data_IF_720784532095
#
_entry.id   IF_720784532095
#
_cell.length_a   1.000
_cell.length_b   1.000
_cell.length_c   1.000
_cell.angle_alpha   90.00
_cell.angle_beta   90.00
_cell.angle_gamma   90.00
#
_symmetry.space_group_name_H-M   'P 1'
#
loop_
_entity.id
_entity.type
_entity.pdbx_description
1 polymer ?
#
# COMPACT_ATOMS: atom_id res chain seq x y z
N UNK A 1 -25.82 1.57 -40.23
CA UNK A 1 -25.31 1.29 -39.18
C UNK A 1 -24.97 2.35 -38.55
N UNK A 2 -25.41 3.04 -37.65
CA UNK A 2 -24.61 4.16 -36.69
C UNK A 2 -23.33 3.55 -36.23
N UNK A 3 -22.21 4.92 -36.74
CA UNK A 3 -21.01 4.82 -36.24
C UNK A 3 -21.17 4.65 -34.72
N UNK A 4 -20.39 3.30 -33.74
CA UNK A 4 -20.14 3.45 -33.02
C UNK A 4 -19.10 4.76 -32.24
N UNK A 5 -19.71 5.55 -31.83
CA UNK A 5 -18.47 6.97 -30.95
C UNK A 5 -17.58 6.40 -30.53
N UNK A 6 -16.09 7.13 -31.38
CA UNK A 6 -15.16 6.89 -30.76
C UNK A 6 -14.82 7.47 -29.57
N UNK A 7 -13.57 7.46 -28.21
CA UNK A 7 -13.24 8.44 -27.40
C UNK A 7 -12.73 9.57 -27.86
N UNK A 8 -12.33 9.92 -29.18
CA UNK A 8 -11.81 11.09 -29.68
C UNK A 8 -13.30 12.13 -30.22
N UNK A 9 -14.36 11.77 -29.80
CA UNK A 9 -15.63 12.29 -30.59
C UNK A 9 -16.43 12.73 -28.90
N UNK A 10 -15.68 12.68 -27.85
CA UNK A 10 -16.30 12.92 -26.50
C UNK A 10 -15.06 13.90 -25.97
N UNK A 11 -16.19 15.37 -25.41
CA UNK A 11 -14.96 15.85 -24.46
C UNK A 11 -14.97 15.61 -23.00
N UNK A 12 -13.97 14.93 -22.15
CA UNK A 12 -13.95 14.60 -21.13
C UNK A 12 -13.76 15.81 -20.32
N UNK A 13 -15.08 16.19 -19.50
CA UNK A 13 -15.22 17.03 -18.78
C UNK A 13 -14.90 16.48 -17.03
N UNK A 14 -13.78 17.02 -16.62
CA UNK A 14 -13.61 16.19 -14.93
C UNK A 14 -14.01 17.74 -14.56
N UNK A 15 -15.57 17.21 -14.22
CA UNK A 15 -15.68 18.49 -12.55
C UNK A 15 -14.82 17.96 -11.10
N UNK A 16 -13.61 18.52 -11.28
CA UNK A 16 -13.62 18.31 -9.71
C UNK A 16 -13.56 19.21 -9.27
N UNK A 17 -14.51 19.43 -8.25
CA UNK A 17 -14.33 20.66 -7.22
C UNK A 17 -13.44 20.99 -6.35
N UNK A 18 -12.42 19.78 -6.29
CA UNK A 18 -11.22 19.97 -5.32
C UNK A 18 -10.32 19.83 -6.09
N UNK A 19 -8.76 20.42 -6.03
CA UNK A 19 -7.53 20.05 -6.71
C UNK A 19 -6.72 18.56 -6.55
N UNK A 20 -7.18 17.81 -5.29
CA UNK A 20 -6.82 16.79 -5.19
C UNK A 20 -7.50 15.84 -5.66
N UNK A 21 -9.32 15.93 -6.52
CA UNK A 21 -9.89 14.90 -7.08
C UNK A 21 -9.37 15.41 -8.98
N UNK A 22 -8.80 16.78 -8.91
CA UNK A 22 -8.13 16.77 -10.23
C UNK A 22 -7.20 16.04 -10.11
N UNK A 23 -6.13 15.82 -9.52
CA UNK A 23 -5.12 14.94 -9.40
C UNK A 23 -4.98 14.27 -9.48
N UNK A 24 -6.01 13.13 -8.52
CA UNK A 24 -6.39 11.66 -8.35
C UNK A 24 -6.96 11.19 -10.06
N UNK A 25 -8.12 12.61 -10.42
CA UNK A 25 -8.56 11.80 -11.62
C UNK A 25 -7.02 11.73 -13.05
N UNK A 26 -6.15 13.01 -13.03
CA UNK A 26 -5.03 12.64 -14.00
C UNK A 26 -4.34 11.63 -13.35
N UNK A 27 -3.83 11.22 -12.41
CA UNK A 27 -3.41 10.21 -12.05
C UNK A 27 -3.40 8.43 -12.01
N UNK A 28 -4.69 8.66 -12.10
CA UNK A 28 -5.84 7.41 -12.13
C UNK A 28 -5.52 7.18 -13.78
N UNK A 29 -6.04 8.21 -14.51
CA UNK A 29 -5.68 8.20 -15.97
C UNK A 29 -4.59 8.54 -16.58
N UNK A 30 -3.28 8.82 -15.87
CA UNK A 30 -2.40 8.58 -16.36
C UNK A 30 -1.34 6.82 -16.06
N UNK A 31 -2.39 6.00 -15.52
CA UNK A 31 -2.47 4.57 -15.93
C UNK A 31 -2.68 4.51 -16.74
N UNK A 32 -1.87 4.36 -17.97
CA UNK A 32 -2.30 3.82 -19.12
C UNK A 32 -2.77 2.51 -19.25
N UNK A 33 -4.30 2.81 -19.38
CA UNK A 33 -4.77 1.74 -20.04
C UNK A 33 -4.76 0.94 -21.71
N UNK A 34 -4.40 -0.41 -21.77
CA UNK A 34 -4.56 -0.41 -23.19
C UNK A 34 -5.48 -0.23 -24.02
N UNK A 35 -5.39 1.15 -24.77
CA UNK A 35 -6.40 2.10 -25.47
C UNK A 35 -6.22 3.71 -25.46
N UNK A 36 -5.66 3.57 -24.66
CA UNK A 36 -5.50 5.42 -24.07
C UNK A 36 -4.01 5.32 -24.91
N UNK A 37 -4.16 6.83 -26.53
CA UNK A 37 -3.23 7.40 -26.72
C UNK A 37 -2.62 8.54 -26.10
N UNK A 38 -0.95 8.56 -26.31
CA UNK A 38 0.11 9.89 -26.08
C UNK A 38 -0.34 11.07 -26.36
N UNK A 39 0.02 12.07 -25.98
CA UNK A 39 -0.16 13.58 -26.15
C UNK A 39 0.66 14.40 -26.78
N UNK A 40 0.54 15.67 -27.13
CA UNK A 40 1.44 16.32 -27.14
C UNK A 40 1.09 17.98 -27.01
N UNK A 41 2.06 18.60 -27.43
CA UNK A 41 1.90 19.93 -26.95
C UNK A 41 0.78 20.87 -27.04
N UNK A 42 0.32 21.65 -26.24
CA UNK A 42 -0.45 23.12 -26.07
C UNK A 42 -1.95 22.64 -25.63
N UNK A 43 -2.45 21.75 -25.37
CA UNK A 43 -3.58 21.61 -23.97
C UNK A 43 -3.20 21.08 -22.90
N UNK A 44 -2.51 22.23 -21.97
CA UNK A 44 -2.56 22.23 -20.75
C UNK A 44 -3.16 23.61 -20.44
N UNK A 45 -3.85 23.31 -19.22
CA UNK A 45 -4.43 24.40 -18.10
C UNK A 45 -3.74 23.77 -16.77
N UNK A 46 -2.57 24.42 -16.96
CA UNK A 46 -1.58 24.33 -16.14
C UNK A 46 -1.88 25.30 -14.72
N UNK A 47 -2.54 24.98 -13.75
CA UNK A 47 -2.57 25.52 -12.19
C UNK A 47 -1.79 25.32 -11.74
N UNK A 48 -0.25 26.13 -11.73
CA UNK A 48 1.03 25.63 -10.58
C UNK A 48 0.08 26.69 -9.83
N UNK A 49 -0.56 25.89 -8.31
CA UNK A 49 -0.51 26.67 -6.80
C UNK A 49 -0.09 26.48 -5.84
N UNK A 50 0.38 27.22 -5.53
CA UNK A 50 1.17 27.23 -3.85
C UNK A 50 0.42 26.15 -3.04
N UNK A 51 1.29 25.67 -2.30
CA UNK A 51 0.82 25.07 -1.05
C UNK A 51 -0.92 25.41 -0.50
N UNK A 52 -1.80 24.36 -1.11
CA UNK A 52 -2.70 24.86 -0.39
C UNK A 52 -3.35 25.20 1.13
N UNK A 53 -3.53 26.32 0.94
CA UNK A 53 -3.75 26.97 2.76
C UNK A 53 -4.59 26.74 3.00
N UNK A 54 -5.14 26.93 4.15
CA UNK A 54 -6.07 26.27 5.11
C UNK A 54 -7.28 26.06 5.13
N UNK A 55 -7.68 27.30 4.15
CA UNK A 55 -8.93 28.04 3.81
C UNK A 55 -10.16 27.23 3.41
N UNK A 56 -10.24 25.54 2.96
CA UNK A 56 -10.86 24.94 2.79
C UNK A 56 -11.46 24.18 4.20
N UNK A 57 -10.47 23.99 4.78
CA UNK A 57 -10.26 23.39 5.93
C UNK A 57 -11.41 24.13 7.30
N UNK A 58 -10.97 25.74 7.61
CA UNK A 58 -11.55 26.11 8.72
C UNK A 58 -13.15 26.15 8.54
N UNK A 59 -13.91 26.17 7.04
CA UNK A 59 -15.30 26.13 6.93
C UNK A 59 -16.04 25.09 8.08
N UNK A 60 -15.34 24.92 8.66
CA UNK A 60 -16.17 23.93 9.71
C UNK A 60 -17.38 22.82 8.69
N UNK A 61 -17.05 22.58 7.81
CA UNK A 61 -17.73 21.41 6.64
C UNK A 61 -17.11 20.11 6.35
N UNK A 62 -17.14 19.21 7.88
CA UNK A 62 -15.93 18.03 8.05
C UNK A 62 -16.26 16.89 6.47
N UNK A 63 -17.23 16.93 5.76
CA UNK A 63 -17.46 16.21 4.66
C UNK A 63 -16.75 16.29 3.52
N UNK A 64 -16.42 17.77 3.18
CA UNK A 64 -15.16 17.91 2.16
C UNK A 64 -13.98 17.54 2.69
N UNK A 65 -13.71 17.69 4.24
CA UNK A 65 -12.03 17.02 4.29
C UNK A 65 -11.86 15.57 4.42
N UNK A 66 -13.23 14.80 4.84
CA UNK A 66 -13.18 13.86 4.38
C UNK A 66 -12.50 13.00 3.33
N UNK A 67 -13.44 13.77 1.93
CA UNK A 67 -13.19 13.62 0.66
C UNK A 67 -11.69 13.57 0.30
N UNK A 68 -11.16 14.99 0.88
CA UNK A 68 -9.92 15.56 0.54
C UNK A 68 -8.78 14.30 1.21
N UNK A 69 -9.05 13.95 2.02
CA UNK A 69 -7.94 12.64 3.23
C UNK A 69 -7.95 11.49 2.19
N UNK A 70 -9.19 10.99 2.01
CA UNK A 70 -9.77 9.92 1.32
C UNK A 70 -8.60 10.10 -0.36
N UNK A 71 -9.02 11.17 -1.26
CA UNK A 71 -8.29 10.90 -2.13
C UNK A 71 -6.64 11.64 -2.26
N UNK A 72 -6.38 12.10 -0.82
CA UNK A 72 -4.28 12.20 -0.63
C UNK A 72 -4.15 10.17 -0.69
N UNK A 73 -4.94 9.66 0.31
CA UNK A 73 -4.52 8.38 0.43
C UNK A 73 -4.38 7.38 -0.97
N UNK A 74 -5.49 7.48 -2.10
CA UNK A 74 -5.37 7.24 -2.83
C UNK A 74 -4.36 7.29 -3.86
N UNK A 75 -4.23 8.72 -4.22
CA UNK A 75 -3.15 9.57 -4.95
C UNK A 75 -1.53 8.92 -4.01
N UNK A 76 -1.51 8.67 -2.65
CA UNK A 76 -0.31 8.03 -2.33
C UNK A 76 0.29 6.81 -2.40
N UNK A 77 -0.90 6.00 -2.73
CA UNK A 77 -0.93 4.57 -3.23
C UNK A 77 -0.58 4.26 -4.94
N UNK A 78 -0.77 5.24 -5.75
CA UNK A 78 -0.88 5.75 -6.93
C UNK A 78 0.96 5.82 -7.09
N UNK A 79 1.66 6.73 -6.30
CA UNK A 79 3.16 6.91 -6.07
C UNK A 79 3.65 5.80 -5.43
N UNK A 80 3.22 4.74 -4.37
CA UNK A 80 3.68 3.89 -4.11
C UNK A 80 4.01 2.67 -5.43
N UNK A 81 2.31 2.95 -6.26
CA UNK A 81 2.92 1.65 -7.63
C UNK A 81 3.63 2.30 -8.49
N UNK A 82 4.25 3.46 -8.49
CA UNK A 82 5.25 4.17 -9.36
C UNK A 82 6.48 4.06 -8.61
N UNK A 83 6.76 3.60 -7.47
CA UNK A 83 7.97 3.41 -6.89
C UNK A 83 8.24 4.49 -6.20
N UNK A 84 7.55 5.58 -6.23
CA UNK A 84 8.01 7.06 -6.01
C UNK A 84 7.25 7.09 -4.73
N UNK A 85 8.46 6.85 -3.60
CA UNK A 85 8.15 6.09 -2.23
C UNK A 85 7.84 7.99 -1.62
N UNK A 86 8.72 8.66 -1.68
CA UNK A 86 8.57 9.77 -1.23
C UNK A 86 7.39 10.92 -1.33
N UNK A 87 6.87 10.83 -2.69
CA UNK A 87 5.81 11.53 -2.73
C UNK A 87 4.81 10.44 -2.07
N UNK A 88 4.72 9.41 -1.52
CA UNK A 88 3.26 8.35 -1.28
C UNK A 88 3.76 8.78 0.20
N UNK A 89 4.87 8.91 1.13
CA UNK A 89 4.52 9.24 2.57
C UNK A 89 4.19 10.35 2.68
N UNK A 90 4.75 11.54 1.93
CA UNK A 90 4.01 12.58 1.50
C UNK A 90 2.50 12.69 2.10
N UNK A 91 2.06 12.03 0.94
CA UNK A 91 0.45 12.38 0.68
C UNK A 91 -0.18 11.44 1.79
N UNK A 92 -0.03 10.15 2.08
CA UNK A 92 -0.47 9.55 3.13
C UNK A 92 -0.27 10.02 4.93
N UNK A 93 1.00 11.03 4.95
CA UNK A 93 0.81 11.31 6.20
C UNK A 93 0.13 12.57 6.54
N UNK A 94 0.17 13.73 5.38
CA UNK A 94 -0.87 14.36 5.11
C UNK A 94 -2.54 14.24 5.52
N UNK A 95 -2.45 13.08 4.56
CA UNK A 95 -4.13 12.04 4.79
C UNK A 95 -4.63 11.97 6.47
N UNK A 96 -3.30 11.07 7.29
CA UNK A 96 -3.44 11.21 8.25
C UNK A 96 -3.24 12.05 9.69
N UNK A 97 -2.93 13.12 8.93
CA UNK A 97 -2.92 14.26 10.46
C UNK A 97 -4.10 14.94 9.84
N UNK A 98 -4.73 15.15 8.49
CA UNK A 98 -6.27 15.14 8.71
C UNK A 98 -7.13 14.31 8.82
N UNK A 99 -7.10 13.25 9.01
CA UNK A 99 -8.03 12.51 9.15
C UNK A 99 -8.19 12.09 11.04
N UNK A 100 -6.74 12.53 12.03
CA UNK A 100 -6.66 12.80 13.32
C UNK A 100 -7.08 13.60 14.03
N UNK A 101 -7.33 14.91 12.76
CA UNK A 101 -8.06 16.28 13.69
C UNK A 101 -9.16 16.05 13.39
N UNK A 102 -10.32 15.52 12.23
CA UNK A 102 -11.22 15.10 11.62
C UNK A 102 -11.97 13.87 11.95
N UNK A 103 -11.80 12.97 11.91
CA UNK A 103 -12.57 11.28 12.24
C UNK A 103 -12.06 10.80 13.39
N UNK A 104 -10.86 11.35 14.82
CA UNK A 104 -10.87 11.03 15.83
C UNK A 104 -10.37 9.25 15.10
N UNK A 105 -9.14 9.25 15.90
CA UNK A 105 -7.89 8.02 15.69
C UNK A 105 -7.87 6.35 15.43
N UNK A 106 -9.34 6.39 16.20
CA UNK A 106 -10.24 5.06 16.06
C UNK A 106 -11.00 4.67 14.84
N UNK A 107 -11.12 5.84 13.49
CA UNK A 107 -11.66 5.25 12.69
C UNK A 107 -11.54 4.70 11.25
N UNK A 108 -11.66 3.70 10.49
CA UNK A 108 -11.64 2.48 9.94
C UNK A 108 -10.84 3.38 8.97
N UNK A 109 -10.96 4.32 7.67
CA UNK A 109 -10.29 5.07 7.04
C UNK A 109 -9.19 5.51 8.02
N UNK A 110 -8.98 6.03 8.94
CA UNK A 110 -8.05 6.23 9.38
C UNK A 110 -6.67 5.39 9.43
N UNK A 111 -7.26 3.78 9.69
CA UNK A 111 -6.63 2.78 9.93
C UNK A 111 -6.12 2.20 8.25
N UNK A 112 -6.71 2.66 7.13
CA UNK A 112 -6.55 2.25 5.84
C UNK A 112 -4.90 3.02 5.54
N UNK A 113 -5.40 4.67 6.00
CA UNK A 113 -4.04 5.27 6.01
C UNK A 113 -2.37 4.68 6.57
N UNK A 114 -2.80 4.79 7.84
CA UNK A 114 -1.93 3.77 8.76
C UNK A 114 -1.15 2.65 7.79
N UNK A 115 -1.70 1.82 7.47
CA UNK A 115 -1.66 0.44 6.78
C UNK A 115 -0.54 1.14 5.84
N UNK A 116 -0.98 1.75 4.68
CA UNK A 116 -0.35 2.56 3.69
C UNK A 116 0.88 2.92 4.06
N UNK A 117 1.03 3.93 5.48
CA UNK A 117 2.14 4.38 5.89
C UNK A 117 3.42 3.26 6.28
N UNK A 118 2.74 2.25 7.03
CA UNK A 118 3.25 1.04 7.02
C UNK A 118 4.12 0.40 6.08
N UNK A 119 3.51 0.21 4.75
CA UNK A 119 3.72 -0.29 3.60
C UNK A 119 4.89 0.58 3.11
N UNK A 120 5.11 2.13 3.04
CA UNK A 120 6.35 3.23 2.55
C UNK A 120 7.27 2.71 3.72
N UNK A 121 7.13 2.62 5.36
CA UNK A 121 7.96 2.00 5.46
C UNK A 121 9.05 0.84 5.73
N UNK A 122 8.21 -0.31 4.72
CA UNK A 122 8.41 -0.85 4.41
C UNK A 122 10.05 -1.37 2.99
N UNK A 123 8.90 -0.32 2.36
CA UNK A 123 10.03 0.31 1.27
C UNK A 123 11.23 1.02 1.24
N UNK A 124 10.99 2.05 2.62
CA UNK A 124 12.64 2.46 2.85
C UNK A 124 12.93 1.29 3.95
N UNK A 125 12.98 0.03 3.95
CA UNK A 125 13.49 -0.55 4.97
C UNK A 125 13.33 -0.02 6.33
N UNK A 126 12.41 0.41 6.74
CA UNK A 126 12.35 0.67 8.21
C UNK A 126 11.50 -0.28 9.02
N UNK A 127 11.73 -1.47 9.04
CA UNK A 127 10.68 -2.40 9.42
C UNK A 127 10.58 -2.39 10.53
N UNK A 128 11.32 -1.82 11.63
CA UNK A 128 10.97 -1.88 12.99
C UNK A 128 9.53 -0.83 13.27
N UNK A 129 9.43 -0.08 12.38
CA UNK A 129 8.40 1.08 12.55
C UNK A 129 7.13 0.62 11.77
N UNK A 130 7.46 0.10 10.76
CA UNK A 130 6.78 -1.15 9.64
C UNK A 130 5.34 -1.98 10.48
N UNK A 131 6.33 -3.09 11.41
CA UNK A 131 6.05 -3.99 12.25
C UNK A 131 4.94 -3.58 12.77
N UNK A 132 5.72 -2.22 14.29
CA UNK A 132 4.75 -1.66 14.97
C UNK A 132 3.26 -1.30 14.24
N UNK A 133 3.31 -0.79 13.51
CA UNK A 133 2.12 -0.54 12.78
C UNK A 133 1.12 -1.49 12.36
N UNK A 134 1.69 -2.72 11.82
CA UNK A 134 0.93 -3.85 11.60
C UNK A 134 0.43 -4.19 12.90
N UNK A 135 0.84 -4.36 14.11
CA UNK A 135 0.85 -5.32 15.02
C UNK A 135 -0.07 -4.18 15.93
N UNK A 136 -0.21 -3.02 15.91
CA UNK A 136 -1.20 -2.15 16.52
C UNK A 136 -2.49 -2.25 15.67
N UNK A 137 -2.47 -2.38 14.28
CA UNK A 137 -3.70 -2.63 13.24
C UNK A 137 -4.34 -3.84 13.47
N UNK A 138 -3.50 -4.93 13.52
CA UNK A 138 -3.91 -6.34 13.62
C UNK A 138 -4.29 -6.38 15.26
N UNK A 139 -3.89 -6.05 16.21
CA UNK A 139 -4.88 -5.80 17.43
C UNK A 139 -5.90 -5.40 17.56
N UNK A 140 -6.03 -4.00 16.65
CA UNK A 140 -7.56 -3.29 16.50
C UNK A 140 -8.49 -4.33 16.02
N UNK A 141 -8.15 -4.60 14.70
CA UNK A 141 -9.06 -5.41 13.66
C UNK A 141 -9.36 -6.61 14.31
N UNK A 142 -8.48 -7.05 14.91
CA UNK A 142 -8.50 -8.36 15.99
C UNK A 142 -9.84 -8.33 17.03
N UNK A 143 -9.68 -7.21 17.85
CA UNK A 143 -10.84 -6.85 18.52
C UNK A 143 -11.89 -6.15 17.61
N UNK A 144 -12.28 -5.58 16.49
CA UNK A 144 -13.37 -4.78 16.39
C UNK A 144 -13.85 -6.15 15.74
N UNK A 145 -12.88 -7.03 14.72
CA UNK A 145 -13.89 -8.06 13.74
C UNK A 145 -13.32 -9.81 13.84
N UNK A 146 -12.27 -9.71 14.75
CA UNK A 146 -11.59 -11.18 14.70
C UNK A 146 -10.38 -11.20 13.89
N UNK A 147 -9.23 -12.25 14.64
CA UNK A 147 -8.29 -12.61 14.29
C UNK A 147 -8.19 -12.76 12.52
N UNK A 148 -9.33 -13.46 12.07
CA UNK A 148 -10.06 -14.51 11.12
C UNK A 148 -10.55 -13.40 9.77
N UNK A 149 -10.89 -12.06 10.64
CA UNK A 149 -11.18 -11.29 9.46
C UNK A 149 -10.36 -10.88 8.67
N UNK A 150 -11.31 -11.04 7.26
CA UNK A 150 -10.75 -10.36 5.46
C UNK A 150 -9.84 -9.03 6.04
N UNK A 151 -9.75 -8.26 6.48
CA UNK A 151 -9.07 -6.76 6.75
C UNK A 151 -7.52 -7.16 7.63
N UNK A 152 -7.94 -8.25 8.56
CA UNK A 152 -7.12 -8.60 9.68
C UNK A 152 -5.84 -9.35 9.06
N UNK A 153 -6.55 -10.63 7.87
CA UNK A 153 -5.76 -11.09 7.54
C UNK A 153 -5.02 -10.94 6.21
N UNK A 154 -5.42 -9.26 5.95
CA UNK A 154 -4.83 -8.22 4.80
C UNK A 154 -3.48 -7.88 5.80
N UNK A 155 -3.67 -7.38 6.77
CA UNK A 155 -2.36 -6.78 7.48
C UNK A 155 -1.76 -7.99 8.16
N UNK A 156 -1.78 -9.12 8.49
CA UNK A 156 -1.10 -10.13 8.48
C UNK A 156 -0.03 -10.46 7.09
N UNK A 157 -0.63 -10.17 6.36
CA UNK A 157 0.03 -10.34 4.93
C UNK A 157 1.12 -9.50 4.52
N UNK A 158 0.98 -7.88 5.12
CA UNK A 158 1.93 -7.14 5.21
C UNK A 158 2.69 -7.24 6.28
N UNK A 159 2.39 -7.69 7.52
CA UNK A 159 3.69 -8.65 8.63
C UNK A 159 4.65 -9.21 8.08
N UNK A 160 4.12 -10.18 7.43
CA UNK A 160 4.57 -11.43 7.05
C UNK A 160 5.64 -10.91 5.73
N UNK A 161 5.52 -10.45 4.89
CA UNK A 161 6.27 -9.47 3.94
C UNK A 161 7.30 -8.66 4.18
N UNK A 162 7.01 -7.64 5.51
CA UNK A 162 7.99 -6.53 5.99
C UNK A 162 8.50 -7.84 6.69
N UNK A 163 8.14 -8.57 7.90
CA UNK A 163 9.37 -9.97 8.69
C UNK A 163 10.10 -10.65 7.59
N UNK A 164 10.06 -11.05 6.02
CA UNK A 164 10.71 -11.54 4.95
C UNK A 164 11.72 -10.64 4.71
N UNK A 165 11.14 -9.65 4.13
CA UNK A 165 12.20 -8.51 3.61
C UNK A 165 13.24 -8.19 4.87
N UNK A 166 13.18 -7.70 6.09
CA UNK A 166 13.85 -7.50 7.02
C UNK A 166 15.01 -8.44 7.17
N UNK A 167 14.35 -10.42 7.36
CA UNK A 167 15.58 -11.25 7.39
C UNK A 167 16.43 -11.13 5.92
N UNK A 168 15.61 -10.97 5.24
CA UNK A 168 16.84 -11.01 3.71
C UNK A 168 17.81 -9.51 3.79
N UNK A 169 17.28 -8.59 3.88
CA UNK A 169 18.13 -7.60 4.45
C UNK A 169 19.48 -7.81 5.50
N UNK A 170 19.09 -8.70 6.31
CA UNK A 170 19.76 -8.70 7.63
C UNK A 170 20.98 -9.63 6.86
N UNK A 171 20.46 -11.18 6.20
CA UNK A 171 21.45 -11.92 5.60
C UNK A 171 22.08 -11.20 4.62
N UNK A 172 21.74 -10.07 4.34
CA UNK A 172 22.66 -9.60 3.16
C UNK A 172 23.83 -8.54 4.04
N UNK A 173 23.65 -8.22 4.92
CA UNK A 173 24.38 -7.40 5.86
C UNK A 173 25.35 -8.26 6.80
N UNK A 174 25.22 -9.58 6.43
CA UNK A 174 25.81 -10.69 7.24
C UNK A 174 25.30 -10.99 8.61
N UNK A 175 24.00 -10.13 8.96
CA UNK A 175 23.51 -10.50 10.24
C UNK A 175 22.59 -11.72 10.27
N UNK A 176 22.23 -12.34 11.45
CA UNK A 176 20.92 -13.84 11.25
C UNK A 176 19.84 -12.81 11.02
N UNK A 177 19.22 -14.12 10.49
CA UNK A 177 17.75 -13.36 9.71
C UNK A 177 16.90 -14.47 10.32
N UNK A 178 16.77 -15.43 11.72
CA UNK A 178 16.17 -16.12 11.38
C UNK A 178 14.83 -16.61 12.37
N UNK A 179 14.80 -15.20 13.18
CA UNK A 179 13.80 -15.31 14.12
C UNK A 179 12.32 -14.06 12.98
N UNK A 180 13.10 -13.89 12.15
CA UNK A 180 12.55 -12.63 11.42
C UNK A 180 11.18 -13.92 10.40
N UNK A 181 12.44 -14.78 9.71
CA UNK A 181 12.18 -15.89 8.49
C UNK A 181 11.00 -17.18 9.70
N UNK A 182 11.33 -16.85 10.88
CA UNK A 182 10.05 -17.53 11.67
C UNK A 182 8.71 -17.10 12.01
N UNK A 183 8.52 -15.85 12.01
CA UNK A 183 7.68 -15.16 12.07
C UNK A 183 6.69 -14.72 10.94
N UNK A 184 7.66 -14.94 9.84
CA UNK A 184 7.17 -14.38 8.28
C UNK A 184 6.44 -16.05 7.95
N UNK A 185 7.08 -17.49 8.51
CA UNK A 185 6.37 -18.91 8.11
C UNK A 185 5.39 -19.12 9.22
N UNK A 186 4.94 -18.49 10.24
CA UNK A 186 4.09 -19.01 11.10
C UNK A 186 3.00 -18.15 10.76
N UNK A 187 3.01 -16.73 10.34
CA UNK A 187 1.99 -16.18 9.78
C UNK A 187 1.35 -16.24 8.21
N UNK A 188 2.67 -16.68 7.13
CA UNK A 188 2.31 -17.28 5.89
C UNK A 188 0.95 -19.00 6.21
N UNK A 189 1.73 -19.61 7.41
CA UNK A 189 0.78 -20.48 7.12
C UNK A 189 -0.56 -20.12 8.18
N UNK A 190 -0.73 -19.15 8.82
CA UNK A 190 -2.48 -18.97 9.18
C UNK A 190 -2.79 -18.48 7.92
N UNK A 191 -2.04 -17.54 7.35
CA UNK A 191 -2.78 -16.87 5.88
C UNK A 191 -3.40 -17.83 4.64
N UNK A 192 -2.55 -18.92 4.93
CA UNK A 192 -2.59 -20.38 4.27
C UNK A 192 -3.91 -20.63 4.57
N UNK A 193 -3.70 -21.29 5.60
CA UNK A 193 -5.26 -21.89 6.29
C UNK A 193 -6.22 -21.12 5.84
N UNK A 194 -6.51 -19.64 6.50
CA UNK A 194 -7.61 -19.16 6.07
C UNK A 194 -8.07 -19.40 4.74
N UNK A 195 -6.73 -19.30 3.68
CA UNK A 195 -7.90 -18.62 2.16
C UNK A 195 -7.92 -20.61 1.97
N UNK A 196 -7.44 -21.63 2.60
CA UNK A 196 -8.08 -23.19 2.68
C UNK A 196 -9.66 -22.68 2.67
N UNK A 197 -9.61 -22.55 3.69
CA UNK A 197 -10.70 -22.55 4.44
C UNK A 197 -12.20 -21.62 3.95
N UNK A 198 -11.75 -20.38 3.20
CA UNK A 198 -12.84 -19.23 3.20
C UNK A 198 -12.97 -19.71 1.10
N UNK A 199 -12.10 -19.43 0.79
CA UNK A 199 -11.27 -19.62 -1.06
C UNK A 199 -11.48 -20.74 -1.31
N UNK A 200 -10.93 -22.35 -0.69
CA UNK A 200 -10.42 -23.16 -0.98
C UNK A 200 -8.97 -23.03 -1.14
N UNK A 201 -8.50 -24.41 -1.48
CA UNK A 201 -7.15 -25.02 -1.60
C UNK A 201 -6.26 -24.68 -3.00
N UNK A 202 -7.42 -24.26 -4.20
CA UNK A 202 -6.83 -23.84 -5.51
C UNK A 202 -6.97 -22.74 -6.05
N UNK A 203 -7.68 -21.87 -5.17
CA UNK A 203 -7.71 -20.37 -5.06
C UNK A 203 -6.46 -19.59 -5.24
N UNK A 204 -6.33 -18.38 -5.88
CA UNK A 204 -5.35 -17.51 -6.15
C UNK A 204 -4.45 -17.06 -4.94
N UNK A 205 -5.53 -16.67 -4.14
CA UNK A 205 -4.68 -16.28 -2.87
C UNK A 205 -3.85 -17.78 -1.69
N UNK A 206 -5.04 -18.64 -2.03
CA UNK A 206 -4.14 -19.89 -1.18
C UNK A 206 -2.88 -20.25 -2.29
N UNK A 207 -2.96 -20.26 -3.70
CA UNK A 207 -1.29 -20.63 -3.90
C UNK A 207 -0.56 -19.52 -4.03
N UNK A 208 -1.18 -18.38 -3.75
CA UNK A 208 -0.27 -17.13 -3.39
C UNK A 208 0.48 -17.14 -1.96
N UNK A 209 -0.44 -17.49 -0.96
CA UNK A 209 0.01 -17.65 0.09
C UNK A 209 0.88 -19.00 0.17
N UNK A 210 1.09 -20.26 -0.47
CA UNK A 210 1.41 -21.33 -0.33
C UNK A 210 2.97 -20.89 -0.91
N UNK A 211 3.01 -20.30 -1.82
CA UNK A 211 4.33 -20.10 -2.51
C UNK A 211 5.27 -18.85 -1.70
N UNK A 212 4.76 -18.13 -1.16
CA UNK A 212 5.20 -17.36 -0.22
C UNK A 212 5.94 -18.07 1.13
N UNK A 213 4.88 -18.94 1.61
CA UNK A 213 5.92 -19.72 2.32
C UNK A 213 6.83 -21.15 2.32
N UNK A 214 6.80 -21.24 1.07
CA UNK A 214 7.21 -22.32 0.35
C UNK A 214 8.93 -21.25 0.46
N UNK A 215 8.67 -19.82 -0.39
CA UNK A 215 9.65 -19.02 -0.26
C UNK A 215 10.58 -19.09 1.21
N UNK A 216 9.80 -18.90 2.33
CA UNK A 216 10.49 -18.13 3.34
C UNK A 216 10.92 -19.84 4.44
N UNK A 217 10.33 -20.70 3.88
CA UNK A 217 11.16 -21.92 4.49
C UNK A 217 12.36 -22.35 3.76
N UNK A 218 12.45 -22.05 1.97
CA UNK A 218 13.58 -22.47 1.51
C UNK A 218 14.76 -21.18 2.02
N UNK A 219 14.67 -20.03 2.27
CA UNK A 219 15.20 -19.25 2.99
C UNK A 219 15.99 -19.68 4.52
N UNK A 220 14.89 -20.52 5.42
CA UNK A 220 15.68 -20.76 6.49
C UNK A 220 16.44 -21.98 6.24
N UNK A 221 16.39 -22.89 5.53
CA UNK A 221 17.28 -23.80 4.87
C UNK A 221 18.49 -23.45 4.66
N UNK A 222 18.48 -22.21 3.97
CA UNK A 222 19.99 -21.77 3.82
C UNK A 222 21.07 -21.62 4.63
N UNK A 223 21.90 -21.94 5.03
CA UNK A 223 22.68 -21.40 6.44
C UNK A 223 23.33 -20.51 5.20
N UNK A 224 23.67 -19.54 6.13
CA UNK A 224 24.18 -18.38 5.10
C UNK A 224 26.18 -19.18 5.04
N UNK A 225 26.17 -19.28 3.67
CA UNK A 225 27.65 -19.97 3.35
C UNK A 225 28.76 -18.61 3.07
N UNK A 226 29.85 -18.98 3.93
CA UNK A 226 31.01 -18.22 3.90
C UNK A 226 30.67 -17.87 2.05
N UNK A 227 30.46 -16.37 1.60
CA UNK A 227 30.29 -15.94 0.70
C UNK A 227 31.86 -15.73 -0.12
N UNK A 228 33.14 -16.30 0.62
CA UNK A 228 34.49 -16.11 0.14
C UNK A 228 34.69 -18.13 0.22
N UNK A 229 33.96 -18.72 -0.07
CA UNK A 229 34.06 -20.41 -0.10
C UNK A 229 34.58 -20.97 -1.55
N UNK A 230 34.48 -19.98 -2.58
CA UNK A 230 34.89 -20.13 -3.53
C UNK A 230 36.35 -20.01 -4.19
N UNK A 231 36.62 -19.33 -2.49
CA UNK A 231 37.67 -19.16 -3.17
C UNK A 231 38.98 -19.11 -2.97
N UNK A 232 38.62 -20.42 -1.88
CA UNK A 232 39.45 -21.49 -1.18
C UNK A 232 39.44 -23.28 -1.61
N UNK A 233 39.05 -22.68 -2.73
CA UNK A 233 38.78 -24.72 -3.96
C UNK A 233 39.90 -24.65 -4.23
#
# INVERSE_FOLDING_TARGET
MAKTPKLEDYTIIIFSPLAIEQKAACLMLDEVHDGIPERSAGQTVLYTLDALDDHGLESGDGAMAQIYFRILNDVGEIYLRKNDVEQAEQNFRMAFDGHKKYLHEMHPPTFAVRLNIGRVCVEQSRFATANKIFEYIIATYTEWWGRRHSETIRVLTELAESHTRHAEQKRLMGDGGGWELTMAADLWAEILSFHHEVSGPNSDAASFARSKLQQVQLLRSVTPGDPYSMYYS
#
